data_IF_737690518880
#
_entry.id   IF_737690518880
#
_cell.length_a   1.000
_cell.length_b   1.000
_cell.length_c   1.000
_cell.angle_alpha   90.00
_cell.angle_beta   90.00
_cell.angle_gamma   90.00
#
_symmetry.space_group_name_H-M   'P 1'
#
loop_
_entity.id
_entity.type
_entity.pdbx_description
1 polymer ?
#
# COMPACT_ATOMS: atom_id res chain seq x y z
N UNK A 1 -5.60 -7.08 -70.96
CA UNK A 1 -6.86 -7.68 -68.91
C UNK A 1 -5.13 -7.88 -68.25
N UNK A 2 -5.91 -7.40 -67.41
CA UNK A 2 -4.40 -6.38 -66.25
C UNK A 2 -4.00 -7.50 -65.58
N UNK A 3 -2.78 -7.23 -65.06
CA UNK A 3 -1.77 -7.47 -64.65
C UNK A 3 -2.48 -7.23 -63.46
N UNK A 4 -2.03 -7.83 -62.19
CA UNK A 4 -2.15 -7.85 -60.54
C UNK A 4 -0.90 -8.65 -59.61
N UNK A 5 0.19 -8.42 -59.33
CA UNK A 5 1.50 -8.71 -58.81
C UNK A 5 0.78 -7.81 -57.21
N UNK A 6 0.09 -8.97 -56.46
CA UNK A 6 0.55 -9.03 -54.97
C UNK A 6 1.78 -9.51 -54.08
N UNK A 7 2.55 -8.53 -53.64
CA UNK A 7 3.83 -9.02 -52.87
C UNK A 7 2.86 -8.86 -51.36
N UNK A 8 2.95 -9.92 -50.73
CA UNK A 8 2.35 -9.66 -49.25
C UNK A 8 4.30 -9.30 -48.33
N UNK A 9 3.93 -8.23 -47.45
CA UNK A 9 5.04 -7.74 -46.72
C UNK A 9 4.45 -8.69 -44.93
N UNK A 10 5.10 -9.45 -44.32
CA UNK A 10 5.31 -10.48 -43.10
C UNK A 10 4.96 -9.07 -41.94
N UNK A 11 3.81 -9.26 -41.61
CA UNK A 11 3.13 -8.20 -40.41
C UNK A 11 4.10 -9.09 -39.58
N UNK A 12 4.98 -8.31 -38.81
CA UNK A 12 5.80 -8.62 -37.80
C UNK A 12 4.08 -8.21 -36.21
N UNK A 13 4.20 -9.66 -35.47
CA UNK A 13 3.51 -9.51 -34.39
C UNK A 13 4.50 -9.52 -33.25
N UNK A 14 4.19 -8.09 -32.95
CA UNK A 14 4.73 -7.92 -31.40
C UNK A 14 3.79 -7.92 -30.53
N UNK A 15 4.69 -8.76 -29.64
CA UNK A 15 4.09 -9.63 -28.19
C UNK A 15 3.63 -8.33 -27.42
N UNK A 16 2.31 -9.08 -26.30
CA UNK A 16 1.87 -8.47 -25.56
C UNK A 16 2.40 -7.95 -24.52
N UNK A 17 3.54 -8.98 -23.91
CA UNK A 17 4.12 -8.61 -23.05
C UNK A 17 5.30 -7.42 -22.59
N UNK A 18 5.27 -6.39 -23.85
CA UNK A 18 6.43 -5.63 -23.29
C UNK A 18 5.24 -4.48 -22.35
N UNK A 19 4.46 -4.24 -22.99
CA UNK A 19 3.50 -3.08 -22.98
C UNK A 19 3.16 -2.85 -21.21
N UNK A 20 2.92 -3.83 -20.75
CA UNK A 20 2.37 -3.90 -19.48
C UNK A 20 3.63 -3.55 -18.46
N UNK A 21 4.67 -3.77 -18.93
CA UNK A 21 6.12 -4.02 -17.63
C UNK A 21 6.51 -2.21 -17.87
N UNK A 22 6.15 -1.88 -18.71
CA UNK A 22 7.00 -0.35 -18.86
C UNK A 22 5.56 0.49 -18.16
N UNK A 23 4.46 0.30 -17.75
CA UNK A 23 3.24 1.18 -17.02
C UNK A 23 3.61 1.30 -15.96
N UNK A 24 4.20 -0.23 -15.47
CA UNK A 24 4.00 -0.18 -13.84
C UNK A 24 5.63 0.73 -13.76
N UNK A 25 6.53 0.74 -13.85
CA UNK A 25 8.01 1.03 -13.97
C UNK A 25 7.59 2.78 -13.72
N UNK A 26 6.51 3.04 -14.90
CA UNK A 26 6.56 4.71 -15.21
C UNK A 26 5.61 5.30 -13.60
N UNK A 27 4.81 4.29 -13.70
CA UNK A 27 3.70 4.76 -12.57
C UNK A 27 4.51 4.72 -11.04
N UNK A 28 5.51 3.71 -10.78
CA UNK A 28 6.50 3.60 -9.57
C UNK A 28 7.16 4.71 -9.68
N UNK A 29 8.00 5.43 -10.36
CA UNK A 29 9.08 6.11 -10.58
C UNK A 29 8.23 7.95 -10.60
N UNK A 30 6.95 7.65 -10.83
CA UNK A 30 6.66 9.01 -10.72
C UNK A 30 5.69 9.52 -9.17
N UNK A 31 5.46 8.44 -8.80
CA UNK A 31 4.59 8.33 -7.22
C UNK A 31 5.97 8.68 -6.21
N UNK A 32 7.01 7.91 -6.44
CA UNK A 32 8.64 8.35 -6.07
C UNK A 32 9.38 9.68 -6.48
N UNK A 33 8.80 10.24 -7.61
CA UNK A 33 9.54 11.89 -7.20
C UNK A 33 7.61 12.64 -6.47
N UNK A 34 7.18 12.66 -6.01
CA UNK A 34 5.98 12.92 -5.42
C UNK A 34 6.20 13.29 -4.22
N UNK A 35 6.58 11.82 -3.32
CA UNK A 35 6.87 12.37 -2.43
C UNK A 35 8.55 12.60 -1.54
N UNK A 36 9.36 12.86 -2.25
CA UNK A 36 10.82 13.25 -2.16
C UNK A 36 10.27 15.28 -1.75
N UNK A 37 9.32 15.34 -1.98
CA UNK A 37 9.20 17.23 -1.61
C UNK A 37 8.31 17.78 -0.76
N UNK A 38 7.75 16.26 0.42
CA UNK A 38 6.96 16.96 1.12
C UNK A 38 7.95 16.66 2.74
N UNK A 39 9.34 16.45 2.63
CA UNK A 39 9.87 16.59 3.87
C UNK A 39 9.90 18.09 4.45
N UNK A 40 9.18 17.79 5.89
CA UNK A 40 8.99 19.16 6.44
C UNK A 40 9.89 20.13 6.97
N UNK A 41 11.18 19.54 6.81
CA UNK A 41 12.54 19.87 6.93
C UNK A 41 12.93 20.84 6.13
N UNK A 42 12.74 20.63 5.09
CA UNK A 42 13.43 22.26 4.20
C UNK A 42 12.82 22.92 3.74
N UNK A 43 11.60 23.20 4.37
CA UNK A 43 10.92 24.90 4.58
C UNK A 43 11.84 25.89 5.00
N UNK A 44 12.63 25.58 6.08
CA UNK A 44 13.29 26.40 6.85
C UNK A 44 14.84 26.63 6.49
N UNK A 45 14.98 26.70 5.27
CA UNK A 45 16.32 26.80 4.83
C UNK A 45 16.81 27.79 3.67
N UNK A 46 15.65 28.10 3.34
CA UNK A 46 16.00 29.02 2.17
C UNK A 46 15.07 30.70 2.21
N UNK A 47 15.21 31.25 3.52
CA UNK A 47 14.65 32.77 3.99
C UNK A 47 16.11 33.09 4.85
N UNK A 48 16.73 33.42 4.20
CA UNK A 48 18.26 34.52 5.19
C UNK A 48 18.59 35.50 4.64
N UNK A 49 18.19 36.89 4.92
CA UNK A 49 18.24 37.81 4.11
C UNK A 49 17.12 38.45 3.17
N UNK A 50 16.66 39.09 3.38
CA UNK A 50 16.73 40.42 4.53
C UNK A 50 15.28 41.13 5.23
N UNK A 51 15.50 41.42 6.12
CA UNK A 51 14.18 42.51 7.08
C UNK A 51 13.98 41.52 8.18
N UNK A 52 15.15 41.03 8.35
CA UNK A 52 14.86 41.20 10.12
C UNK A 52 15.32 42.48 10.78
N UNK A 53 13.93 43.17 11.43
CA UNK A 53 14.24 44.16 11.82
C UNK A 53 14.86 43.32 13.70
N UNK A 54 16.06 43.27 14.04
CA UNK A 54 16.11 43.17 15.17
C UNK A 54 15.97 43.62 15.83
N UNK A 55 14.75 43.11 16.59
CA UNK A 55 14.61 44.64 17.67
C UNK A 55 16.11 44.60 18.63
N UNK A 56 16.53 45.62 18.91
CA UNK A 56 17.21 45.62 19.76
C UNK A 56 17.29 44.61 21.22
N UNK A 57 18.52 44.30 21.38
CA UNK A 57 18.36 43.28 22.36
C UNK A 57 18.46 43.88 24.01
N UNK A 58 17.65 44.21 24.11
CA UNK A 58 17.08 45.10 25.22
C UNK A 58 17.98 44.63 26.31
N UNK A 59 18.23 43.12 26.28
CA UNK A 59 18.22 42.53 27.84
C UNK A 59 19.83 41.90 27.69
N UNK A 60 20.21 42.08 26.26
CA UNK A 60 21.82 42.04 25.78
C UNK A 60 22.90 42.95 26.43
N UNK A 61 22.25 44.40 26.26
CA UNK A 61 23.09 45.77 26.38
C UNK A 61 23.27 45.67 28.08
N UNK A 62 24.37 45.81 28.53
CA UNK A 62 25.13 45.33 29.70
C UNK A 62 24.96 47.43 30.26
N UNK A 63 24.29 47.14 30.81
CA UNK A 63 23.27 49.13 31.55
C UNK A 63 21.93 49.73 30.82
N UNK A 64 21.37 49.11 30.02
CA UNK A 64 20.10 49.77 29.17
C UNK A 64 19.44 49.69 30.47
N UNK A 65 19.07 49.14 31.31
CA UNK A 65 17.91 49.05 32.50
C UNK A 65 18.31 49.57 33.76
N UNK A 66 19.63 49.78 33.97
CA UNK A 66 19.76 51.05 34.68
C UNK A 66 19.44 51.99 35.20
N UNK A 67 18.95 52.69 34.00
CA UNK A 67 17.97 53.97 33.98
C UNK A 67 16.51 53.71 34.92
N UNK A 68 15.87 52.64 34.62
CA UNK A 68 14.71 51.96 35.06
C UNK A 68 14.78 51.51 36.78
N UNK A 69 16.03 51.05 37.16
CA UNK A 69 15.75 51.12 38.52
C UNK A 69 15.71 51.96 39.52
N UNK A 70 14.72 51.81 40.43
CA UNK A 70 14.60 52.93 41.55
C UNK A 70 15.62 52.38 42.20
N UNK A 71 16.62 53.46 42.95
CA UNK A 71 17.63 53.66 43.36
C UNK A 71 17.15 53.34 44.86
N UNK A 72 16.75 52.74 45.35
CA UNK A 72 16.42 52.07 46.96
C UNK A 72 18.05 51.83 47.57
N UNK A 73 18.25 52.50 48.13
CA UNK A 73 19.34 52.94 49.42
C UNK A 73 19.15 51.36 50.20
N UNK A 74 19.91 50.38 49.69
CA UNK A 74 19.84 49.04 50.81
C UNK A 74 20.93 48.93 51.80
N UNK A 75 20.44 49.08 53.16
CA UNK A 75 21.76 48.51 54.25
C UNK A 75 21.29 47.21 54.13
N UNK A 76 22.33 46.33 54.17
CA UNK A 76 22.67 45.27 54.41
C UNK A 76 21.61 44.60 56.35
N UNK A 77 20.57 44.43 55.87
CA UNK A 77 19.99 43.65 57.12
C UNK A 77 19.20 42.21 56.71
N UNK A 78 19.69 41.36 57.53
CA UNK A 78 18.86 39.71 57.28
C UNK A 78 17.67 39.16 58.15
N UNK A 79 17.97 37.91 57.36
CA UNK A 79 17.01 37.12 57.84
C UNK A 79 15.67 36.64 57.18
N UNK A 80 15.11 35.70 56.42
CA UNK A 80 14.27 35.44 55.74
C UNK A 80 12.52 35.68 55.83
N UNK A 81 12.73 35.89 57.22
CA UNK A 81 11.17 36.64 57.59
C UNK A 81 11.30 38.30 56.96
N UNK A 82 12.41 38.18 56.78
CA UNK A 82 12.25 40.45 55.83
C UNK A 82 11.35 40.52 55.04
N UNK A 83 11.25 38.87 54.20
CA UNK A 83 10.81 39.27 52.61
C UNK A 83 9.28 39.24 52.41
N UNK A 84 8.26 38.53 53.47
CA UNK A 84 6.97 38.65 53.62
C UNK A 84 6.60 40.39 53.85
N UNK A 85 7.52 40.75 54.57
CA UNK A 85 7.51 42.28 54.91
C UNK A 85 7.88 43.25 54.08
N UNK A 86 8.72 43.18 52.70
CA UNK A 86 9.17 43.94 51.63
C UNK A 86 8.18 43.71 50.56
N UNK A 87 7.81 42.75 50.62
CA UNK A 87 6.81 42.46 49.38
C UNK A 87 4.98 43.03 49.42
N UNK A 88 4.70 43.99 48.67
CA UNK A 88 3.60 44.55 48.78
C UNK A 88 1.91 43.88 48.91
N UNK A 89 1.33 44.39 50.13
CA UNK A 89 0.43 43.44 50.04
C UNK A 89 -0.90 43.38 49.25
N UNK A 90 -0.32 43.85 47.95
CA UNK A 90 -1.28 43.65 46.84
C UNK A 90 -0.66 42.49 45.88
N UNK A 91 0.86 42.68 45.96
CA UNK A 91 1.60 41.11 45.10
C UNK A 91 1.37 39.86 45.75
N UNK A 92 1.56 39.78 47.09
CA UNK A 92 1.52 39.04 48.31
C UNK A 92 -0.39 38.77 47.92
N UNK A 93 -1.34 39.08 47.79
CA UNK A 93 -2.90 38.90 47.11
C UNK A 93 -2.69 38.33 45.73
N UNK A 94 -2.00 38.85 44.93
CA UNK A 94 -1.93 38.46 43.27
C UNK A 94 -1.96 36.75 43.18
N UNK A 95 -0.31 36.34 44.39
CA UNK A 95 -0.18 35.42 44.46
C UNK A 95 -0.67 34.42 44.73
N UNK A 96 -1.42 34.56 45.95
CA UNK A 96 -2.65 33.97 46.66
C UNK A 96 -3.68 33.66 45.46
N UNK A 97 -4.09 34.59 44.73
CA UNK A 97 -4.76 34.09 43.76
C UNK A 97 -4.34 33.35 42.58
N UNK A 98 -3.39 33.76 41.90
CA UNK A 98 -2.39 32.76 41.57
C UNK A 98 -3.03 31.14 41.81
N UNK A 99 -2.03 31.12 42.70
CA UNK A 99 -2.07 29.42 43.41
C UNK A 99 -3.39 28.77 43.40
N UNK A 100 -4.64 30.03 44.06
CA UNK A 100 -5.96 29.04 43.90
C UNK A 100 -6.78 29.10 42.94
N UNK A 101 -6.23 29.73 42.01
CA UNK A 101 -6.51 29.32 40.41
C UNK A 101 -6.10 28.29 39.81
N UNK A 102 -4.70 27.87 39.87
CA UNK A 102 -3.65 27.07 39.39
C UNK A 102 -4.12 25.61 39.66
N UNK A 103 -4.37 25.70 41.21
CA UNK A 103 -5.16 25.04 41.97
C UNK A 103 -6.48 24.09 41.44
N UNK A 104 -7.45 25.59 41.03
CA UNK A 104 -8.46 24.92 40.63
C UNK A 104 -8.01 24.19 39.30
N UNK A 105 -7.33 24.36 38.31
CA UNK A 105 -7.22 24.23 36.83
C UNK A 105 -6.31 22.87 37.16
N UNK A 106 -5.14 22.57 38.03
CA UNK A 106 -5.11 20.90 38.16
C UNK A 106 -6.17 20.14 38.69
N UNK A 107 -7.07 20.43 39.59
CA UNK A 107 -8.01 19.92 39.89
C UNK A 107 -9.37 19.56 38.74
N UNK A 108 -9.57 20.83 38.39
CA UNK A 108 -10.39 20.31 36.61
C UNK A 108 -9.66 19.86 35.75
N UNK A 109 -8.00 19.89 36.00
CA UNK A 109 -7.85 18.96 34.61
C UNK A 109 -6.79 17.71 35.29
N UNK A 110 -7.60 17.33 36.04
CA UNK A 110 -7.43 15.60 36.61
C UNK A 110 -6.93 14.86 35.92
N UNK A 111 -5.82 14.57 35.20
CA UNK A 111 -5.20 13.11 33.95
C UNK A 111 -5.14 13.90 32.58
N UNK A 112 -5.76 15.50 31.96
CA UNK A 112 -5.84 16.02 30.82
C UNK A 112 -4.03 16.51 30.83
N UNK A 113 -3.11 16.52 30.01
CA UNK A 113 -1.83 17.51 30.17
C UNK A 113 -2.23 18.24 28.67
N UNK A 114 -3.46 17.96 28.13
CA UNK A 114 -3.93 18.19 26.91
C UNK A 114 -4.27 20.04 26.26
N UNK A 115 -4.53 20.50 25.42
CA UNK A 115 -4.51 21.43 24.73
C UNK A 115 -5.83 22.74 26.08
N UNK A 116 -6.71 21.70 26.10
CA UNK A 116 -7.44 22.49 27.41
C UNK A 116 -6.93 22.90 28.63
N UNK A 117 -6.37 21.51 29.19
CA UNK A 117 -5.56 21.88 30.46
C UNK A 117 -4.49 23.27 30.08
N UNK A 118 -3.71 23.70 29.34
CA UNK A 118 -2.79 24.62 28.64
C UNK A 118 -3.94 26.02 28.37
N UNK A 119 -4.64 25.84 27.87
CA UNK A 119 -5.92 27.01 28.09
C UNK A 119 -6.31 27.46 29.26
N UNK A 120 -6.93 26.22 30.26
CA UNK A 120 -7.53 26.92 31.74
C UNK A 120 -5.96 27.53 32.11
N UNK A 121 -4.87 26.96 31.98
CA UNK A 121 -3.61 27.80 32.65
C UNK A 121 -3.42 29.10 32.20
N UNK A 122 -3.72 29.10 31.49
CA UNK A 122 -3.62 30.54 30.27
C UNK A 122 -4.84 31.18 31.08
N UNK A 123 -5.80 31.27 30.82
CA UNK A 123 -7.52 31.61 31.69
C UNK A 123 -6.82 31.85 33.18
N UNK A 124 -5.97 31.24 33.92
CA UNK A 124 -6.16 31.78 35.11
C UNK A 124 -4.90 33.07 35.56
N UNK A 125 -3.88 33.12 34.75
CA UNK A 125 -2.76 34.14 34.51
C UNK A 125 -3.50 35.55 33.64
N UNK A 126 -4.40 35.15 32.83
CA UNK A 126 -4.95 36.36 32.41
C UNK A 126 -5.98 36.61 33.15
N UNK A 127 -6.66 36.60 34.11
CA UNK A 127 -7.47 36.54 35.47
C UNK A 127 -7.02 37.63 36.34
N UNK A 128 -5.70 37.25 36.55
CA UNK A 128 -4.31 37.85 37.80
C UNK A 128 -4.03 38.25 37.02
N UNK A 129 -3.55 38.57 35.98
CA UNK A 129 -3.31 40.12 35.31
C UNK A 129 -3.83 40.94 35.22
N UNK A 130 -5.54 41.02 34.92
CA UNK A 130 -6.76 41.55 34.61
C UNK A 130 -6.82 42.39 36.06
N UNK A 131 -7.02 41.61 37.47
CA UNK A 131 -6.82 41.96 39.01
C UNK A 131 -5.69 42.53 39.21
N UNK A 132 -4.25 42.48 38.69
CA UNK A 132 -3.46 43.19 38.64
C UNK A 132 -3.37 44.88 38.13
N UNK A 133 -3.86 44.55 36.79
CA UNK A 133 -4.42 46.03 35.84
C UNK A 133 -4.94 46.61 36.70
N UNK A 134 -6.23 45.68 37.32
CA UNK A 134 -7.46 46.50 38.47
C UNK A 134 -6.84 47.73 39.20
N UNK A 135 -6.04 47.05 39.98
CA UNK A 135 -5.22 48.09 41.23
C UNK A 135 -4.43 48.75 40.67
N UNK A 136 -3.80 48.89 39.14
CA UNK A 136 -2.88 50.04 39.12
C UNK A 136 -3.52 50.94 38.42
N UNK A 137 -3.05 52.31 38.99
CA UNK A 137 -3.55 53.24 38.51
C UNK A 137 -2.84 54.17 37.64
N UNK A 138 -1.44 54.66 38.07
CA UNK A 138 -0.51 55.15 37.38
C UNK A 138 -0.08 54.73 36.13
N UNK A 139 -0.01 53.44 36.02
CA UNK A 139 0.51 52.86 34.64
C UNK A 139 -0.49 51.73 33.60
N UNK A 140 -1.15 52.11 34.37
CA UNK A 140 -3.00 51.21 33.29
C UNK A 140 -2.74 51.48 32.27
N UNK A 141 -3.04 53.02 32.09
CA UNK A 141 -3.71 52.78 30.37
C UNK A 141 -2.31 52.61 29.52
N UNK A 142 -0.91 52.03 29.69
CA UNK A 142 0.19 51.70 29.06
C UNK A 142 0.23 50.24 29.15
N UNK A 143 -0.07 49.63 30.44
CA UNK A 143 -0.11 48.10 30.88
C UNK A 143 -1.18 47.37 29.74
N UNK A 144 -2.50 48.61 29.99
CA UNK A 144 -3.24 47.91 29.12
C UNK A 144 -3.31 47.67 27.05
N UNK A 145 -2.53 48.59 26.54
CA UNK A 145 -2.17 48.83 25.59
C UNK A 145 -0.96 47.76 25.27
N UNK A 146 -0.39 47.54 26.29
CA UNK A 146 0.70 46.19 26.07
C UNK A 146 -0.19 44.83 26.25
N UNK A 147 -1.37 44.57 27.13
CA UNK A 147 -1.83 43.58 27.20
C UNK A 147 -2.61 43.93 25.94
N UNK A 148 -3.26 44.25 25.45
CA UNK A 148 -3.69 44.05 24.01
C UNK A 148 -2.95 43.35 23.30
N UNK A 149 -1.18 43.93 22.89
CA UNK A 149 -1.01 43.29 21.94
C UNK A 149 -0.52 41.71 22.90
N UNK A 150 -0.79 41.06 23.83
CA UNK A 150 -0.04 40.24 23.84
C UNK A 150 -1.54 39.35 23.91
N UNK A 151 -2.52 39.53 24.13
CA UNK A 151 -4.06 38.97 24.25
C UNK A 151 -4.24 38.43 22.55
N UNK A 152 -4.15 39.57 21.64
CA UNK A 152 -4.30 39.26 20.59
C UNK A 152 -3.00 37.77 19.48
N UNK A 153 -1.92 38.39 20.35
CA UNK A 153 -0.58 37.37 19.82
C UNK A 153 -1.25 35.90 20.34
N UNK A 154 -1.46 35.91 21.83
CA UNK A 154 -1.91 34.77 22.20
C UNK A 154 -3.26 33.93 22.08
N UNK A 155 -4.36 34.79 21.59
CA UNK A 155 -5.32 34.49 21.04
C UNK A 155 -5.11 33.64 19.72
N UNK A 156 -4.38 34.15 18.63
CA UNK A 156 -3.99 33.78 17.42
C UNK A 156 -2.66 32.46 17.81
N UNK A 157 -2.00 32.31 18.86
CA UNK A 157 -1.51 31.18 19.29
C UNK A 157 -2.41 30.07 19.78
N UNK A 158 -3.38 30.61 20.13
CA UNK A 158 -4.18 29.20 20.79
C UNK A 158 -5.31 28.68 19.81
N UNK A 159 -5.41 29.64 18.91
CA UNK A 159 -6.40 29.51 17.55
C UNK A 159 -5.46 28.21 16.46
N UNK A 160 -3.78 28.62 16.33
CA UNK A 160 -2.88 27.40 16.01
C UNK A 160 -2.98 26.33 16.63
N UNK A 161 -2.92 26.30 17.95
CA UNK A 161 -2.70 25.27 18.72
C UNK A 161 -4.13 24.00 18.48
N UNK A 162 -5.24 24.84 18.91
CA UNK A 162 -6.63 24.20 18.26
C UNK A 162 -6.45 23.35 16.88
N UNK A 163 -5.98 24.29 15.92
CA UNK A 163 -6.01 23.90 14.45
C UNK A 163 -4.76 22.74 14.45
N UNK A 164 -3.68 22.72 15.25
CA UNK A 164 -2.79 21.80 14.72
C UNK A 164 -3.40 20.11 15.68
N UNK A 165 -4.04 20.64 16.63
CA UNK A 165 -4.86 19.30 17.42
C UNK A 165 -5.87 18.72 16.47
N UNK A 166 -7.18 19.47 15.95
CA UNK A 166 -7.93 18.89 15.33
C UNK A 166 -6.96 18.46 13.91
N UNK A 167 -6.19 18.77 13.19
CA UNK A 167 -5.82 18.20 12.14
C UNK A 167 -4.97 16.97 12.10
N UNK A 168 -4.18 16.84 13.50
CA UNK A 168 -3.88 15.65 13.72
C UNK A 168 -4.83 14.34 14.21
N UNK A 169 -6.15 14.94 14.23
CA UNK A 169 -7.28 13.90 14.91
C UNK A 169 -7.58 13.66 13.55
N UNK A 170 -7.86 14.36 12.39
CA UNK A 170 -8.03 14.01 11.34
C UNK A 170 -7.44 13.11 10.77
N UNK A 171 -5.93 13.30 10.41
CA UNK A 171 -4.93 12.64 10.00
C UNK A 171 -4.53 11.14 10.42
N UNK A 172 -4.98 11.19 11.93
CA UNK A 172 -5.06 9.50 12.58
C UNK A 172 -6.21 8.81 12.47
N UNK A 173 -7.24 9.73 11.84
CA UNK A 173 -8.70 9.06 10.91
C UNK A 173 -8.10 8.38 9.84
N UNK A 174 -7.39 9.24 8.80
CA UNK A 174 -7.51 9.01 7.38
C UNK A 174 -6.24 7.75 7.34
N UNK A 175 -5.52 8.26 8.77
CA UNK A 175 -4.16 6.63 8.75
C UNK A 175 -5.18 5.23 8.89
N UNK A 176 -6.07 5.62 9.68
CA UNK A 176 -6.97 4.54 10.03
C UNK A 176 -7.52 3.81 8.89
N UNK A 177 -8.25 4.68 8.24
CA UNK A 177 -9.17 4.19 7.09
C UNK A 177 -8.15 3.88 5.94
N UNK A 178 -6.71 4.24 5.56
CA UNK A 178 -6.07 3.65 4.53
C UNK A 178 -5.76 2.63 5.12
N UNK A 179 -4.99 2.06 6.35
CA UNK A 179 -4.67 0.82 6.85
C UNK A 179 -5.68 -0.30 6.76
N UNK A 180 -7.38 -0.32 7.04
CA UNK A 180 -8.13 -0.94 6.86
C UNK A 180 -8.84 -1.21 5.18
N UNK A 181 -8.20 -0.15 4.37
CA UNK A 181 -8.73 0.01 2.71
C UNK A 181 -7.66 -1.23 2.32
N UNK A 182 -6.15 -1.00 3.08
CA UNK A 182 -5.19 -1.48 2.25
C UNK A 182 -5.07 -3.26 2.82
N UNK A 183 -5.82 -3.32 3.78
CA UNK A 183 -5.98 -4.17 4.29
C UNK A 183 -7.03 -5.16 3.51
N UNK A 184 -8.19 -4.82 3.58
CA UNK A 184 -9.06 -5.28 2.41
C UNK A 184 -9.14 -5.32 1.39
N UNK A 185 -8.23 -4.46 0.85
CA UNK A 185 -7.62 -4.57 -0.95
C UNK A 185 -6.72 -5.93 -1.33
N UNK A 186 -5.93 -6.07 0.04
CA UNK A 186 -5.15 -7.18 -0.20
C UNK A 186 -5.69 -9.05 0.29
N UNK A 187 -6.78 -8.45 1.54
CA UNK A 187 -7.27 -9.49 1.52
C UNK A 187 -8.19 -10.20 0.28
N UNK A 188 -8.88 -9.04 -0.15
CA UNK A 188 -9.76 -9.48 -2.04
C UNK A 188 -8.57 -10.02 -2.46
N UNK A 189 -7.43 -9.34 -3.11
CA UNK A 189 -6.65 -9.57 -3.84
C UNK A 189 -6.25 -11.68 -3.61
N UNK A 190 -5.78 -12.00 -1.88
CA UNK A 190 -5.58 -12.81 -1.94
C UNK A 190 -6.75 -13.94 -2.38
N UNK A 191 -7.93 -13.84 -1.83
CA UNK A 191 -9.08 -14.32 -2.09
C UNK A 191 -9.11 -14.83 -4.05
N UNK A 192 -9.61 -13.49 -4.77
CA UNK A 192 -9.15 -13.84 -5.98
C UNK A 192 -8.08 -14.53 -6.40
N UNK A 193 -6.76 -14.64 -5.97
CA UNK A 193 -6.23 -15.14 -6.82
C UNK A 193 -6.04 -16.56 -6.32
N UNK A 194 -6.16 -17.00 -4.83
CA UNK A 194 -6.87 -18.33 -4.69
C UNK A 194 -7.93 -19.10 -5.24
N UNK A 195 -9.18 -18.42 -5.88
CA UNK A 195 -10.58 -18.26 -6.72
C UNK A 195 -9.73 -18.86 -7.96
N UNK A 196 -8.99 -18.29 -8.50
CA UNK A 196 -8.15 -18.76 -10.34
C UNK A 196 -7.26 -19.62 -10.09
N UNK A 197 -6.12 -19.97 -8.67
CA UNK A 197 -5.93 -20.74 -8.46
C UNK A 197 -6.37 -22.35 -8.26
N UNK A 198 -7.23 -22.07 -7.55
CA UNK A 198 -8.98 -23.65 -7.92
C UNK A 198 -8.95 -23.95 -9.41
N UNK A 199 -9.62 -22.60 -9.44
CA UNK A 199 -10.59 -22.83 -11.35
C UNK A 199 -8.90 -23.43 -12.20
N UNK A 200 -7.78 -22.52 -12.37
CA UNK A 200 -7.16 -23.32 -12.80
C UNK A 200 -6.32 -24.89 -13.09
N UNK A 201 -6.71 -25.32 -11.78
CA UNK A 201 -6.26 -26.57 -11.20
C UNK A 201 -7.28 -27.39 -11.30
N UNK A 202 -8.88 -27.11 -11.00
CA UNK A 202 -9.92 -27.95 -11.75
C UNK A 202 -9.79 -27.90 -13.25
N UNK A 203 -9.74 -27.05 -14.06
CA UNK A 203 -9.26 -27.40 -15.35
C UNK A 203 -8.10 -28.28 -15.86
N UNK A 204 -7.17 -28.09 -15.39
CA UNK A 204 -5.89 -28.98 -15.41
C UNK A 204 -6.30 -30.61 -14.91
N UNK A 205 -6.90 -30.85 -13.58
CA UNK A 205 -7.20 -32.13 -13.61
C UNK A 205 -8.56 -32.79 -14.52
N UNK A 206 -9.47 -32.29 -14.92
CA UNK A 206 -10.24 -31.90 -16.14
C UNK A 206 -10.02 -32.70 -17.62
N UNK A 207 -8.79 -32.02 -17.99
CA UNK A 207 -7.97 -32.07 -19.08
C UNK A 207 -6.77 -33.62 -18.62
N UNK A 208 -6.34 -33.60 -17.40
CA UNK A 208 -5.72 -34.54 -17.11
C UNK A 208 -6.37 -35.91 -17.40
N UNK A 209 -7.68 -36.15 -16.66
CA UNK A 209 -8.31 -37.05 -16.82
C UNK A 209 -9.21 -37.44 -18.01
N UNK A 210 -9.41 -36.12 -19.24
CA UNK A 210 -9.65 -36.27 -20.73
C UNK A 210 -8.54 -37.20 -21.64
N UNK A 211 -7.46 -36.89 -21.60
CA UNK A 211 -5.97 -37.34 -21.55
C UNK A 211 -5.90 -38.85 -21.36
N UNK A 212 -6.00 -39.30 -19.71
CA UNK A 212 -6.24 -40.58 -19.84
C UNK A 212 -7.16 -41.69 -19.93
N UNK A 213 -8.45 -40.75 -20.14
CA UNK A 213 -9.63 -41.32 -21.07
C UNK A 213 -8.90 -41.64 -22.87
N UNK A 214 -8.53 -40.55 -23.31
CA UNK A 214 -8.18 -40.97 -24.47
C UNK A 214 -7.13 -42.50 -24.89
N UNK A 215 -5.92 -42.03 -24.05
CA UNK A 215 -4.87 -42.87 -24.20
C UNK A 215 -5.74 -44.81 -23.89
N UNK A 216 -5.98 -44.52 -23.11
CA UNK A 216 -7.16 -45.62 -22.66
C UNK A 216 -7.93 -46.19 -23.57
N UNK A 217 -8.34 -45.60 -24.29
CA UNK A 217 -9.07 -45.61 -25.84
C UNK A 217 -8.29 -45.98 -26.58
N UNK A 218 -6.90 -45.38 -27.09
CA UNK A 218 -6.41 -45.63 -27.87
C UNK A 218 -5.69 -47.06 -27.83
N UNK A 219 -5.17 -47.60 -26.24
CA UNK A 219 -4.64 -48.48 -25.92
C UNK A 219 -5.71 -49.82 -26.40
N UNK A 220 -7.25 -49.90 -26.41
CA UNK A 220 -8.15 -50.31 -26.70
C UNK A 220 -8.50 -50.49 -28.00
N UNK A 221 -8.15 -49.52 -28.67
CA UNK A 221 -8.47 -50.00 -30.40
C UNK A 221 -6.97 -50.63 -31.00
N UNK A 222 -6.06 -50.25 -30.32
CA UNK A 222 -4.52 -51.01 -30.53
C UNK A 222 -4.66 -52.35 -30.18
N UNK A 223 -5.22 -53.29 -29.33
CA UNK A 223 -5.18 -53.95 -29.01
C UNK A 223 -6.44 -54.95 -30.14
N UNK A 224 -7.62 -54.43 -30.08
CA UNK A 224 -8.45 -54.68 -31.16
C UNK A 224 -7.80 -54.95 -32.34
N UNK A 225 -7.11 -54.44 -32.71
CA UNK A 225 -6.29 -54.41 -34.15
C UNK A 225 -5.25 -55.25 -33.98
N UNK A 226 -4.42 -55.70 -33.24
CA UNK A 226 -3.61 -56.84 -33.06
C UNK A 226 -4.16 -57.90 -33.03
N UNK A 227 -5.99 -58.03 -32.53
CA UNK A 227 -7.05 -59.18 -32.24
C UNK A 227 -7.08 -59.87 -34.07
N UNK A 228 -7.06 -58.25 -34.59
CA UNK A 228 -7.91 -58.32 -35.99
C UNK A 228 -6.56 -58.94 -36.83
N UNK A 229 -5.54 -58.68 -36.80
CA UNK A 229 -4.47 -58.95 -37.66
C UNK A 229 -3.82 -60.07 -36.90
N UNK A 230 -3.93 -60.90 -35.81
CA UNK A 230 -4.04 -62.34 -35.64
C UNK A 230 -4.81 -63.65 -36.20
N UNK A 231 -5.97 -62.85 -36.39
CA UNK A 231 -7.24 -63.68 -36.94
C UNK A 231 -6.88 -63.58 -38.49
N UNK A 232 -6.63 -62.69 -38.81
CA UNK A 232 -6.17 -62.19 -40.44
C UNK A 232 -5.22 -63.44 -41.00
N UNK A 233 -4.22 -63.31 -40.51
CA UNK A 233 -2.81 -64.05 -40.21
C UNK A 233 -3.39 -65.42 -40.16
N UNK A 234 -4.29 -66.02 -39.17
CA UNK A 234 -4.61 -67.40 -38.71
C UNK A 234 -5.31 -67.69 -40.46
N UNK A 235 -6.57 -67.26 -41.01
CA UNK A 235 -7.50 -67.25 -41.92
C UNK A 235 -6.28 -67.07 -42.66
N UNK A 236 -5.45 -66.46 -43.11
CA UNK A 236 -4.81 -66.68 -44.13
C UNK A 236 -3.70 -68.08 -44.63
N UNK A 237 -3.51 -68.54 -43.42
CA UNK A 237 -2.83 -69.81 -43.67
C UNK A 237 -3.34 -71.38 -44.05
N UNK A 238 -5.14 -71.12 -43.02
CA UNK A 238 -6.00 -72.27 -43.63
C UNK A 238 -5.95 -71.77 -45.15
N UNK A 239 -6.59 -70.62 -45.08
CA UNK A 239 -6.61 -71.03 -46.95
C UNK A 239 -5.54 -71.02 -47.79
N UNK A 240 -4.29 -70.74 -47.34
CA UNK A 240 -3.42 -71.38 -48.19
C UNK A 240 -3.15 -73.22 -48.29
N UNK A 241 -3.50 -73.56 -46.66
CA UNK A 241 -3.78 -74.51 -46.95
C UNK A 241 -4.47 -75.93 -47.45
N UNK A 242 -5.77 -74.92 -47.51
CA UNK A 242 -6.92 -75.76 -48.67
C UNK A 242 -6.39 -75.14 -49.91
N UNK A 243 -6.20 -74.33 -49.83
CA UNK A 243 -5.75 -74.15 -51.50
C UNK A 243 -4.64 -75.09 -51.94
N UNK A 244 -3.49 -75.67 -51.00
CA UNK A 244 -2.90 -76.87 -51.80
C UNK A 244 -3.06 -77.78 -51.84
N UNK A 245 -4.56 -77.83 -50.76
CA UNK A 245 -5.28 -79.26 -50.81
C UNK A 245 -5.97 -79.58 -52.47
N UNK A 246 -6.55 -78.48 -52.17
CA UNK A 246 -7.31 -78.17 -54.04
C UNK A 246 -6.66 -78.68 -54.93
N UNK A 247 -5.54 -77.69 -54.72
CA UNK A 247 -4.18 -78.46 -56.32
C UNK A 247 -3.91 -79.62 -56.53
N UNK A 248 -3.45 -80.26 -54.98
CA UNK A 248 -3.72 -81.97 -54.63
C UNK A 248 -4.66 -82.15 -55.68
N UNK A 249 -5.84 -82.56 -55.03
CA UNK A 249 -7.15 -83.19 -55.45
C UNK A 249 -6.99 -82.95 -56.98
N UNK A 250 -6.89 -81.45 -57.76
CA UNK A 250 -6.80 -80.92 -58.57
C UNK A 250 -6.04 -81.91 -59.81
N UNK A 251 -4.58 -82.08 -59.19
CA UNK A 251 -3.24 -82.93 -60.00
C UNK A 251 -3.76 -84.50 -59.77
N UNK A 252 -4.53 -84.73 -58.43
CA UNK A 252 -5.20 -86.40 -58.72
C UNK A 252 -5.87 -86.64 -59.60
N UNK A 253 -6.73 -85.46 -59.91
CA UNK A 253 -8.32 -85.85 -60.41
C UNK A 253 -7.54 -86.21 -62.30
N UNK A 254 -6.10 -85.16 -62.56
CA UNK A 254 -5.65 -84.86 -64.02
C UNK A 254 -5.18 -86.05 -64.22
N UNK A 255 -4.22 -86.45 -63.41
CA UNK A 255 -3.65 -88.10 -63.35
C UNK A 255 -4.14 -89.32 -63.61
N UNK A 256 -5.38 -89.38 -63.10
CA UNK A 256 -6.51 -90.18 -62.92
C UNK A 256 -7.57 -90.22 -64.48
N UNK A 257 -7.77 -88.70 -64.84
CA UNK A 257 -8.08 -88.98 -65.97
C UNK A 257 -7.11 -89.01 -67.51
N UNK A 258 -5.68 -88.96 -67.04
CA UNK A 258 -4.87 -88.97 -68.26
C UNK A 258 -4.45 -91.01 -68.70
N UNK A 259 -5.20 -91.77 -67.61
CA UNK A 259 -5.57 -93.07 -68.38
C UNK A 259 -6.28 -93.16 -68.97
N UNK A 260 -7.42 -92.73 -69.33
CA UNK A 260 -8.56 -93.07 -70.86
C UNK A 260 -7.95 -92.61 -72.01
N UNK A 261 -6.97 -92.02 -72.15
CA UNK A 261 -6.40 -91.78 -73.48
C UNK A 261 -5.69 -93.00 -74.12
N UNK A 262 -5.67 -93.93 -74.14
CA UNK A 262 -5.04 -95.16 -74.41
C UNK A 262 -4.87 -94.73 -76.45
N UNK A 263 -3.83 -94.52 -76.87
CA UNK A 263 -3.70 -94.66 -78.41
C UNK A 263 -4.15 -96.05 -78.84
N UNK A 264 -4.56 -96.29 -79.59
CA UNK A 264 -4.64 -97.59 -80.62
C UNK A 264 -3.58 -97.34 -82.03
N UNK A 265 -2.79 -98.14 -81.84
CA UNK A 265 -1.86 -97.78 -83.19
C UNK A 265 -2.82 -98.50 -84.50
N UNK A 266 -2.93 -97.68 -85.63
CA UNK A 266 -3.15 -98.56 -86.96
C UNK A 266 -1.82 -98.60 -87.67
N UNK A 267 -1.66 -99.71 -87.57
CA UNK A 267 -0.74 -100.56 -88.81
C UNK A 267 -2.24 -100.51 -90.02
N UNK A 268 -1.13 -99.84 -91.20
CA UNK A 268 -1.60 -100.81 -92.76
C UNK A 268 -0.57 -100.16 -93.87
N UNK A 269 0.53 -100.55 -93.65
CA UNK A 269 0.52 -100.90 -95.57
C UNK A 269 0.44 -99.76 -96.32
#
# INVERSE_FOLDING_TARGET
MEVASTSGSPRAVGSPTSRVRSSLHDSVLSASKLYKDMSPTRAFQNGHDEGRVTLPDLFKQKNSLQSLRPTYSNEPVGDEEDEALRTPKLLQRLEALLEEKLSLVERLGNGNKGFAAAQLRTDAFRQVFDAFLHSFTTYRSLLLRVKQEYDVALDDALASLYDNVHMRAELAVVEERMSSAIQQARARAHEDASAVRKELQDQLNMEESKALQAEARCQGAEQEIQACKATIQQLKRETSELQRGNNEIKQQLLSKSSWGGGVHPVVHQ
#
